data_IF_293831904099
#
_entry.id   IF_293831904099
#
_cell.length_a   1.000
_cell.length_b   1.000
_cell.length_c   1.000
_cell.angle_alpha   90.00
_cell.angle_beta   90.00
_cell.angle_gamma   90.00
#
_symmetry.space_group_name_H-M   'P 1'
#
loop_
_entity.id
_entity.type
_entity.pdbx_description
1 polymer ?
#
# COMPACT_ATOMS: atom_id res chain seq x y z
N UNK A 1 23.95 -28.15 -24.54
CA UNK A 1 24.55 -27.90 -23.71
C UNK A 1 23.04 -26.69 -22.98
N UNK A 2 22.18 -27.69 -22.36
CA UNK A 2 21.02 -26.86 -22.17
C UNK A 2 21.05 -25.07 -21.20
N UNK A 3 20.98 -23.89 -22.30
CA UNK A 3 21.17 -23.28 -21.12
C UNK A 3 19.98 -23.08 -20.18
N UNK A 4 19.91 -23.15 -19.11
CA UNK A 4 18.99 -23.02 -17.47
C UNK A 4 19.19 -21.83 -17.47
N UNK A 5 18.55 -20.56 -18.19
CA UNK A 5 18.05 -19.37 -17.78
C UNK A 5 17.13 -19.46 -16.74
N UNK A 6 18.05 -18.34 -15.33
CA UNK A 6 17.95 -18.45 -14.53
C UNK A 6 17.02 -17.67 -14.10
N UNK A 7 16.02 -18.58 -14.15
CA UNK A 7 14.36 -17.99 -13.78
C UNK A 7 14.46 -17.55 -12.52
N UNK A 8 13.52 -16.61 -12.22
CA UNK A 8 13.33 -15.75 -10.99
C UNK A 8 12.60 -16.57 -10.00
N UNK A 9 13.27 -17.04 -9.00
CA UNK A 9 12.82 -17.64 -7.79
C UNK A 9 11.09 -17.63 -7.24
N UNK A 10 11.24 -16.01 -7.02
CA UNK A 10 9.97 -15.35 -7.07
C UNK A 10 8.85 -15.57 -8.20
N UNK A 11 9.41 -15.61 -9.19
CA UNK A 11 8.12 -15.69 -10.18
C UNK A 11 7.54 -17.10 -10.23
N UNK A 12 8.78 -18.05 -10.40
CA UNK A 12 8.41 -19.38 -10.26
C UNK A 12 7.55 -20.10 -8.64
N UNK A 13 7.54 -19.36 -7.97
CA UNK A 13 6.67 -19.42 -6.89
C UNK A 13 5.71 -19.40 -7.05
N UNK A 14 5.27 -17.36 -7.34
CA UNK A 14 4.19 -17.21 -7.76
C UNK A 14 3.15 -17.69 -8.71
N UNK A 15 4.08 -19.18 -9.66
CA UNK A 15 2.99 -19.46 -10.87
C UNK A 15 2.61 -20.84 -10.24
N UNK A 16 3.71 -21.59 -9.44
CA UNK A 16 3.56 -22.68 -8.53
C UNK A 16 1.61 -22.20 -7.40
N UNK A 17 2.24 -21.18 -6.63
CA UNK A 17 1.27 -21.42 -5.67
C UNK A 17 -0.38 -20.81 -6.99
N UNK A 18 -0.04 -20.01 -8.04
CA UNK A 18 -1.42 -19.81 -8.78
C UNK A 18 -1.77 -21.28 -9.10
N UNK A 19 -0.93 -22.64 -8.98
CA UNK A 19 -1.34 -24.04 -9.59
C UNK A 19 -2.23 -24.67 -8.10
N UNK A 20 -1.61 -24.13 -7.18
CA UNK A 20 -2.12 -24.67 -6.15
C UNK A 20 -3.94 -24.18 -5.83
N UNK A 21 -3.62 -23.03 -6.02
CA UNK A 21 -5.33 -22.51 -5.73
C UNK A 21 -6.30 -22.68 -7.35
N UNK A 22 -5.76 -22.73 -8.31
CA UNK A 22 -6.44 -22.69 -9.62
C UNK A 22 -7.46 -24.31 -9.12
N UNK A 23 -9.00 -24.18 -9.59
CA UNK A 23 -10.04 -25.41 -9.21
C UNK A 23 -9.41 -26.03 -10.73
N UNK A 24 -9.10 -25.73 -11.69
CA UNK A 24 -9.29 -26.64 -12.95
C UNK A 24 -7.90 -27.80 -13.13
N UNK A 25 -7.03 -27.23 -12.16
CA UNK A 25 -5.92 -28.47 -12.06
C UNK A 25 -5.90 -29.85 -11.58
N UNK A 26 -5.27 -30.71 -11.61
CA UNK A 26 -5.47 -31.95 -10.88
C UNK A 26 -4.61 -31.84 -9.28
N UNK A 27 -5.16 -32.62 -8.59
CA UNK A 27 -4.69 -32.60 -6.98
C UNK A 27 -3.01 -33.26 -6.84
N UNK A 28 -2.94 -34.18 -7.70
CA UNK A 28 -1.14 -34.63 -7.92
C UNK A 28 -0.43 -33.00 -8.50
N UNK A 29 -0.85 -32.14 -9.64
CA UNK A 29 -0.07 -31.34 -9.43
C UNK A 29 -0.47 -30.52 -8.50
N UNK A 30 -1.69 -29.74 -7.76
CA UNK A 30 -1.57 -28.93 -6.43
C UNK A 30 -0.50 -29.56 -5.60
N UNK A 31 -0.44 -31.22 -5.01
CA UNK A 31 0.71 -31.75 -4.52
C UNK A 31 2.15 -31.41 -4.72
N UNK A 32 2.40 -31.75 -5.97
CA UNK A 32 3.86 -31.25 -6.67
C UNK A 32 4.07 -30.07 -6.90
N UNK A 33 3.26 -29.02 -6.79
CA UNK A 33 3.67 -27.34 -6.66
C UNK A 33 3.60 -26.92 -5.00
N UNK A 34 2.84 -27.69 -4.29
CA UNK A 34 3.46 -27.47 -3.08
C UNK A 34 4.72 -28.12 -2.24
N UNK A 35 4.94 -29.36 -2.71
CA UNK A 35 6.49 -29.77 -2.49
C UNK A 35 7.74 -29.36 -2.63
N UNK A 36 7.32 -28.43 -4.34
CA UNK A 36 8.50 -27.54 -5.19
C UNK A 36 8.69 -26.80 -4.35
N UNK A 37 7.36 -26.00 -3.46
CA UNK A 37 7.44 -24.41 -2.65
C UNK A 37 8.15 -24.70 -1.68
N UNK A 38 8.02 -25.98 -0.82
CA UNK A 38 8.80 -26.13 0.23
C UNK A 38 10.28 -26.66 -0.28
N UNK A 39 10.72 -26.90 -1.07
CA UNK A 39 12.23 -27.72 -1.20
C UNK A 39 12.81 -26.35 -1.75
N UNK A 40 12.04 -24.93 -1.77
CA UNK A 40 12.25 -23.92 -2.46
C UNK A 40 12.42 -23.16 -0.85
N UNK A 41 12.08 -23.39 0.47
CA UNK A 41 11.97 -22.51 1.81
C UNK A 41 10.83 -21.40 1.62
N UNK A 42 10.19 -21.69 0.53
CA UNK A 42 8.88 -20.68 0.62
C UNK A 42 7.78 -21.39 0.97
N UNK A 43 7.50 -21.83 2.54
CA UNK A 43 6.44 -22.09 3.33
C UNK A 43 4.67 -22.14 2.11
N UNK A 44 4.06 -22.78 2.43
CA UNK A 44 3.06 -22.90 1.74
C UNK A 44 2.32 -21.89 2.92
N UNK A 45 2.49 -22.02 3.77
CA UNK A 45 2.13 -20.73 4.39
C UNK A 45 1.90 -19.13 4.09
N UNK A 46 1.45 -19.18 3.05
CA UNK A 46 0.33 -18.16 2.55
C UNK A 46 0.42 -17.40 2.82
N UNK A 47 1.37 -16.34 3.31
CA UNK A 47 1.63 -14.80 3.53
C UNK A 47 2.51 -13.95 2.39
N UNK A 48 2.37 -13.78 1.07
CA UNK A 48 2.83 -13.02 0.20
C UNK A 48 2.66 -11.38 1.65
N UNK A 49 3.96 -11.20 1.51
CA UNK A 49 4.15 -9.83 2.13
C UNK A 49 3.45 -8.57 2.01
N UNK A 50 3.34 -9.02 0.81
CA UNK A 50 2.53 -7.46 -0.20
C UNK A 50 0.65 -8.22 0.38
N UNK A 51 0.44 -8.88 0.16
CA UNK A 51 -1.30 -9.36 0.86
C UNK A 51 -1.52 -9.25 2.10
N UNK A 52 -0.20 -9.63 2.95
CA UNK A 52 -0.69 -9.35 4.58
C UNK A 52 -0.40 -8.11 4.43
N UNK A 53 -0.05 -7.24 4.44
CA UNK A 53 0.27 -5.72 4.46
C UNK A 53 -0.96 -5.31 4.66
N UNK A 54 -1.73 -5.57 2.91
CA UNK A 54 -3.13 -4.79 3.14
C UNK A 54 -4.07 -5.32 3.95
N UNK A 55 -4.01 -6.59 4.13
CA UNK A 55 -5.16 -7.39 5.03
C UNK A 55 -4.69 -6.82 6.75
N UNK A 56 -3.47 -6.96 7.34
CA UNK A 56 -3.24 -6.28 8.28
C UNK A 56 -3.69 -4.91 8.74
N UNK A 57 -3.50 -3.98 7.43
CA UNK A 57 -3.49 -2.44 7.93
C UNK A 57 -5.54 -2.50 7.76
N UNK A 58 -6.11 -2.81 7.00
CA UNK A 58 -7.42 -2.80 7.22
C UNK A 58 -8.04 -3.90 8.36
N UNK A 59 -7.73 -4.67 8.90
CA UNK A 59 -7.79 -5.37 10.04
C UNK A 59 -7.62 -4.58 11.16
N UNK A 60 -6.94 -3.41 11.31
CA UNK A 60 -6.04 -2.68 12.31
C UNK A 60 -7.12 -1.14 12.01
N UNK A 61 -7.57 -1.21 10.95
CA UNK A 61 -8.49 0.25 10.86
C UNK A 61 -10.11 -0.73 11.22
N UNK A 62 -10.29 -2.03 11.16
CA UNK A 62 -11.58 -1.86 11.51
C UNK A 62 -11.52 -2.37 13.11
N UNK A 63 -10.74 -2.74 14.03
CA UNK A 63 -10.85 -2.57 15.30
C UNK A 63 -10.74 -1.34 15.94
N UNK A 64 -10.10 -0.15 15.14
CA UNK A 64 -10.28 1.35 15.50
C UNK A 64 -11.77 1.80 15.20
N UNK A 65 -12.43 0.96 14.86
CA UNK A 65 -13.76 1.71 14.28
C UNK A 65 -14.95 1.57 14.67
N UNK A 66 -15.30 2.80 15.47
CA UNK A 66 -16.66 2.55 15.89
C UNK A 66 -17.78 1.77 16.10
N UNK A 67 -17.91 2.06 14.94
CA UNK A 67 -18.68 1.17 13.82
C UNK A 67 -18.93 -0.12 13.65
N UNK A 68 -17.46 -0.61 13.78
CA UNK A 68 -17.36 -2.36 13.84
C UNK A 68 -18.26 -3.22 15.39
N UNK A 69 -18.96 -4.11 15.51
CA UNK A 69 -19.37 -5.19 16.37
C UNK A 69 -17.41 -5.64 16.76
N UNK A 70 -17.78 -5.31 18.63
CA UNK A 70 -16.90 -6.13 19.29
C UNK A 70 -16.59 -7.42 18.81
N UNK A 71 -17.50 -8.42 18.30
CA UNK A 71 -16.83 -9.68 18.02
C UNK A 71 -16.40 -9.59 16.78
N UNK A 72 -16.55 -9.23 15.98
CA UNK A 72 -16.01 -8.56 14.84
C UNK A 72 -14.57 -8.13 15.15
N UNK A 73 -14.38 -7.32 15.66
CA UNK A 73 -12.99 -6.62 16.00
C UNK A 73 -12.22 -7.79 16.85
N UNK A 74 -12.95 -8.69 17.80
CA UNK A 74 -11.93 -9.69 18.03
C UNK A 74 -11.16 -10.62 17.45
N UNK A 75 -12.52 -11.09 16.41
CA UNK A 75 -11.58 -11.86 15.08
C UNK A 75 -10.42 -11.10 14.37
N UNK A 76 -10.69 -10.02 14.37
CA UNK A 76 -9.42 -9.50 13.35
C UNK A 76 -8.62 -9.22 14.20
N UNK A 77 -8.25 -9.12 15.45
CA UNK A 77 -7.18 -9.31 16.28
C UNK A 77 -6.68 -10.92 16.66
N UNK A 78 -7.39 -12.09 16.61
CA UNK A 78 -6.72 -13.17 16.13
C UNK A 78 -6.80 -13.09 15.01
N UNK A 79 -7.04 -12.66 14.28
CA UNK A 79 -6.32 -12.73 12.64
C UNK A 79 -5.05 -12.39 12.43
N UNK A 80 -5.05 -10.90 12.97
CA UNK A 80 -3.91 -10.49 13.07
C UNK A 80 -2.60 -10.50 13.83
N UNK A 81 -3.03 -11.58 14.85
CA UNK A 81 -2.14 -12.57 15.69
C UNK A 81 -1.55 -13.60 14.83
N UNK A 82 -2.48 -14.60 14.66
CA UNK A 82 -2.33 -15.58 13.10
C UNK A 82 -0.96 -15.01 12.07
N UNK A 83 -1.31 -13.90 11.85
CA UNK A 83 -0.44 -13.25 11.06
C UNK A 83 0.82 -12.72 11.56
N UNK A 84 1.13 -13.32 12.36
CA UNK A 84 2.73 -12.89 13.05
C UNK A 84 2.56 -10.82 13.73
N UNK A 85 1.73 -10.12 13.80
CA UNK A 85 1.28 -9.07 13.70
C UNK A 85 0.82 -8.73 15.01
N UNK A 86 2.03 -8.19 15.55
CA UNK A 86 1.55 -7.98 17.40
C UNK A 86 0.94 -6.38 17.36
N UNK A 87 -0.40 -6.26 17.85
CA UNK A 87 -0.77 -5.53 17.90
C UNK A 87 -0.89 -4.71 19.23
N UNK A 88 0.14 -3.95 19.46
CA UNK A 88 0.39 -2.88 20.83
C UNK A 88 -0.30 -2.66 21.32
N UNK A 89 -1.58 -2.94 22.14
CA UNK A 89 -2.55 -2.50 22.88
C UNK A 89 -2.71 -0.87 23.68
N UNK A 90 -1.85 0.05 23.32
CA UNK A 90 -1.82 1.41 23.74
C UNK A 90 -2.61 2.14 23.67
N UNK A 91 -3.57 2.94 24.87
CA UNK A 91 -4.70 3.72 24.93
C UNK A 91 -4.06 5.15 24.12
N UNK A 92 -4.89 5.35 22.76
CA UNK A 92 -4.60 6.74 22.23
C UNK A 92 -3.51 7.40 21.78
N UNK A 93 -3.81 7.92 20.09
CA UNK A 93 -3.04 8.86 19.63
C UNK A 93 -1.81 9.15 19.88
N UNK A 94 -0.73 8.33 19.18
CA UNK A 94 0.42 8.69 18.14
C UNK A 94 0.24 8.20 16.75
N UNK A 95 0.19 8.77 15.88
CA UNK A 95 0.06 8.49 14.30
C UNK A 95 2.19 8.44 14.29
N UNK A 96 2.21 7.28 14.00
CA UNK A 96 3.62 7.26 13.29
C UNK A 96 4.80 6.46 14.27
N UNK A 97 5.20 5.53 13.93
CA UNK A 97 6.41 4.81 14.36
C UNK A 97 6.12 2.85 14.70
N UNK A 98 5.90 2.39 12.96
CA UNK A 98 6.82 1.30 13.22
C UNK A 98 7.43 1.76 11.60
N UNK A 99 9.45 1.36 12.16
CA UNK A 99 10.62 1.25 11.49
C UNK A 99 10.05 -0.51 11.26
N UNK A 100 10.33 -0.77 9.36
CA UNK A 100 11.24 -1.50 9.18
C UNK A 100 10.78 -1.84 7.46
N UNK A 101 11.75 -1.93 6.83
CA UNK A 101 12.41 -2.70 5.87
C UNK A 101 12.29 -1.66 4.06
N UNK A 102 12.95 -1.22 3.72
CA UNK A 102 13.48 -0.84 2.64
C UNK A 102 12.51 -1.32 1.25
N UNK A 103 11.94 -0.64 0.87
CA UNK A 103 11.71 0.43 -0.42
C UNK A 103 12.25 1.75 -0.65
N UNK A 104 12.98 1.96 -0.36
CA UNK A 104 13.74 3.71 -0.74
C UNK A 104 12.65 4.36 -1.76
N UNK A 105 11.52 4.92 -1.11
CA UNK A 105 10.80 5.82 -1.71
C UNK A 105 12.02 6.46 -2.02
N UNK A 106 12.73 6.94 -3.00
CA UNK A 106 13.96 7.95 -3.41
C UNK A 106 13.10 9.38 -3.12
N UNK A 107 13.08 10.44 -2.04
CA UNK A 107 12.83 11.63 -1.90
C UNK A 107 13.39 12.25 -3.30
N UNK A 108 12.87 12.17 -4.24
CA UNK A 108 12.68 13.20 -5.72
C UNK A 108 13.36 14.62 -4.83
N UNK A 109 14.45 15.07 -4.64
CA UNK A 109 14.85 16.74 -4.59
C UNK A 109 15.22 16.97 -3.67
N UNK A 110 15.84 17.01 -2.52
CA UNK A 110 16.82 17.76 -2.63
C UNK A 110 17.11 19.15 -3.46
N UNK A 111 16.79 19.58 -3.11
CA UNK A 111 16.60 21.42 -2.81
C UNK A 111 16.84 21.72 -1.74
N UNK A 112 17.63 22.50 -0.81
CA UNK A 112 17.40 23.28 0.38
C UNK A 112 16.42 24.45 -0.15
N UNK A 113 14.88 24.15 0.40
CA UNK A 113 14.60 24.99 0.46
C UNK A 113 14.38 25.86 1.73
N UNK A 114 14.09 27.25 1.97
CA UNK A 114 14.05 28.05 3.18
C UNK A 114 12.96 27.50 4.09
N UNK A 115 13.01 27.61 5.50
CA UNK A 115 12.46 27.24 6.75
C UNK A 115 10.87 28.21 6.05
N UNK A 116 9.97 27.25 5.12
CA UNK A 116 8.88 27.61 4.74
C UNK A 116 8.05 26.65 6.17
N UNK A 117 6.78 28.11 6.40
CA UNK A 117 5.98 27.46 7.54
C UNK A 117 4.99 26.15 6.52
N UNK A 118 4.36 25.49 7.65
CA UNK A 118 3.21 24.00 6.82
C UNK A 118 2.39 25.11 6.36
N UNK A 119 1.77 26.32 6.68
CA UNK A 119 0.96 27.57 5.82
C UNK A 119 1.30 27.68 4.52
N UNK A 120 2.39 28.10 4.40
CA UNK A 120 3.41 28.56 3.03
C UNK A 120 3.40 27.44 2.01
N UNK A 121 3.26 25.71 2.72
CA UNK A 121 3.71 24.43 2.10
C UNK A 121 2.24 24.44 1.62
N UNK A 122 1.22 24.65 2.19
CA UNK A 122 0.00 24.13 1.87
C UNK A 122 -1.10 25.49 0.74
N UNK A 123 -0.44 26.52 0.97
CA UNK A 123 -0.54 27.44 0.00
C UNK A 123 -0.17 27.21 -0.55
N UNK A 124 0.85 26.50 -1.35
CA UNK A 124 2.12 26.14 -2.52
C UNK A 124 1.22 24.91 -3.16
N UNK A 125 0.88 23.73 -2.34
CA UNK A 125 -0.21 22.96 -2.76
C UNK A 125 -1.63 23.17 -3.54
N UNK A 126 -2.04 24.20 -2.87
CA UNK A 126 -2.93 24.59 -3.33
C UNK A 126 -3.29 25.57 -4.56
N UNK A 127 -2.46 26.21 -4.84
CA UNK A 127 -1.97 27.01 -5.64
C UNK A 127 -1.57 25.92 -7.46
N UNK A 128 -1.00 24.94 -7.36
CA UNK A 128 -0.56 23.72 -7.69
C UNK A 128 -1.88 23.40 -8.49
N UNK A 129 -2.55 23.00 -7.35
CA UNK A 129 -4.04 22.67 -7.72
C UNK A 129 -4.61 23.42 -8.64
N UNK A 130 -5.17 24.74 -8.31
CA UNK A 130 -5.70 25.65 -9.06
C UNK A 130 -4.54 25.46 -10.57
N UNK A 131 -3.57 25.60 -10.75
CA UNK A 131 -2.69 25.80 -11.87
C UNK A 131 -3.37 24.23 -12.73
N UNK A 132 -3.86 23.64 -12.29
CA UNK A 132 -3.71 21.91 -12.78
C UNK A 132 -5.72 21.89 -13.32
N UNK A 133 -6.50 22.21 -12.31
CA UNK A 133 -7.72 22.76 -13.06
C UNK A 133 -7.75 23.57 -14.14
N UNK A 134 -6.84 24.79 -14.54
CA UNK A 134 -7.21 25.70 -15.70
C UNK A 134 -6.03 24.57 -16.94
N UNK A 135 -5.02 23.75 -16.74
CA UNK A 135 -4.35 22.68 -17.67
C UNK A 135 -5.09 21.39 -17.76
N UNK A 136 -6.41 21.32 -17.35
CA UNK A 136 -7.13 20.30 -17.54
C UNK A 136 -8.20 20.41 -18.42
N UNK A 137 -8.74 19.80 -19.68
CA UNK A 137 -9.61 19.82 -20.83
C UNK A 137 -10.56 19.76 -20.75
N UNK A 138 -11.17 18.72 -19.63
CA UNK A 138 -12.02 18.14 -18.81
C UNK A 138 -13.08 19.10 -17.80
N UNK A 139 -12.47 20.14 -17.36
CA UNK A 139 -13.24 20.78 -16.21
C UNK A 139 -13.53 21.95 -17.02
N UNK A 140 -14.75 22.24 -16.18
CA UNK A 140 -16.04 23.10 -16.63
C UNK A 140 -15.17 24.67 -16.93
N UNK A 141 -15.79 25.40 -17.31
CA UNK A 141 -15.28 26.63 -17.26
C UNK A 141 -15.53 27.38 -16.34
N UNK A 142 -16.63 27.92 -15.67
CA UNK A 142 -16.80 27.97 -14.20
C UNK A 142 -15.88 27.43 -13.19
N UNK A 143 -15.64 26.45 -13.10
CA UNK A 143 -14.62 25.88 -12.75
C UNK A 143 -12.74 26.30 -12.56
N UNK A 144 -12.72 26.92 -14.38
CA UNK A 144 -11.75 27.24 -14.16
C UNK A 144 -11.55 28.71 -13.95
N UNK A 145 -12.43 29.60 -13.91
CA UNK A 145 -12.76 31.02 -13.89
C UNK A 145 -12.22 31.44 -12.33
N UNK A 146 -13.49 30.71 -11.32
CA UNK A 146 -12.77 30.49 -9.91
C UNK A 146 -11.33 30.18 -9.82
N UNK A 147 -10.40 29.39 -10.45
CA UNK A 147 -9.26 28.76 -10.20
C UNK A 147 -8.46 29.67 -10.55
N UNK A 148 -8.53 30.91 -11.55
CA UNK A 148 -8.30 31.76 -12.00
C UNK A 148 -8.08 32.72 -10.64
N UNK A 149 -9.44 33.16 -9.98
CA UNK A 149 -9.48 34.02 -9.48
C UNK A 149 -8.85 33.73 -7.85
N UNK A 150 -8.68 32.72 -7.63
CA UNK A 150 -8.04 31.94 -6.97
C UNK A 150 -6.48 32.50 -7.28
N UNK A 151 -5.80 32.04 -8.13
CA UNK A 151 -4.07 32.10 -8.37
C UNK A 151 -4.00 33.81 -8.34
N UNK A 152 -5.09 34.85 -9.13
CA UNK A 152 -4.83 36.34 -8.73
C UNK A 152 -5.10 36.97 -7.48
N UNK A 153 -5.56 36.22 -6.19
CA UNK A 153 -5.68 36.84 -5.28
C UNK A 153 -4.19 36.16 -4.65
N UNK A 154 -3.74 35.47 -5.00
CA UNK A 154 -2.44 35.00 -3.99
C UNK A 154 -1.34 34.94 -4.98
N UNK A 155 -1.39 36.29 -5.90
CA UNK A 155 -0.35 36.72 -6.99
C UNK A 155 0.60 35.60 -7.13
N UNK A 156 0.00 34.84 -8.00
CA UNK A 156 0.33 33.56 -8.25
C UNK A 156 0.17 33.10 -9.63
N UNK A 157 -0.13 34.50 -10.65
CA UNK A 157 -0.42 34.13 -11.80
C UNK A 157 0.67 34.86 -12.37
#
# INVERSE_FOLDING_TARGET
>A
MSGVAKKNPERVAAGLKATIHNPQVSQEAKTKARERLHDMGLDATGATGAQNKHVAGGLKAAIHNPRVSEEAKQKDKERLHNMGVDIDEGPSAKLGEHSLGGKEKQPHGGASHPEVTAEEREEHHRLGGYKATLKNPHTSQEAKDRAKAMLEQHKAL
#
